data_IF_414099872270
#
_entry.id   IF_414099872270
#
_cell.length_a   1.000
_cell.length_b   1.000
_cell.length_c   1.000
_cell.angle_alpha   90.00
_cell.angle_beta   90.00
_cell.angle_gamma   90.00
#
_symmetry.space_group_name_H-M   'P 1'
#
loop_
_entity.id
_entity.type
_entity.pdbx_description
1 polymer ?
#
# COMPACT_ATOMS: atom_id res chain seq x y z
N UNK A 1 33.12 24.60 19.22
CA UNK A 1 31.96 23.48 18.05
C UNK A 1 31.81 24.59 16.63
N UNK A 2 30.90 25.77 16.77
CA UNK A 2 30.83 26.51 15.58
C UNK A 2 32.29 26.63 14.25
N UNK A 3 33.22 26.94 14.70
CA UNK A 3 34.28 27.56 13.90
C UNK A 3 34.40 26.29 13.39
N UNK A 4 34.04 24.76 13.54
CA UNK A 4 34.98 23.75 12.75
C UNK A 4 33.41 23.29 11.14
N UNK A 5 32.42 24.11 11.40
CA UNK A 5 31.49 24.27 10.31
C UNK A 5 31.66 24.99 9.34
N UNK A 6 32.24 25.82 9.89
CA UNK A 6 32.75 26.76 8.49
C UNK A 6 33.64 26.83 7.89
N UNK A 7 34.90 25.96 8.48
CA UNK A 7 35.95 25.78 7.66
C UNK A 7 35.65 24.83 6.83
N UNK A 8 35.15 23.61 7.45
CA UNK A 8 34.63 22.49 6.33
C UNK A 8 33.74 23.08 5.06
N UNK A 9 33.19 24.09 5.26
CA UNK A 9 31.93 24.50 3.90
C UNK A 9 33.13 25.19 3.42
N UNK A 10 34.21 26.07 3.57
CA UNK A 10 34.91 27.12 2.71
C UNK A 10 35.92 25.76 2.47
N UNK A 11 36.19 25.11 2.60
CA UNK A 11 36.98 24.03 1.99
C UNK A 11 36.32 23.10 0.65
N UNK A 12 34.90 23.08 0.94
CA UNK A 12 34.25 22.65 -0.07
C UNK A 12 34.05 23.40 -1.50
N UNK A 13 34.12 24.67 -0.83
CA UNK A 13 34.07 25.46 -2.11
C UNK A 13 35.38 25.54 -2.90
N UNK A 14 36.30 26.08 -2.16
CA UNK A 14 37.95 25.93 -2.62
C UNK A 14 38.13 24.91 -3.88
N UNK A 15 37.70 23.83 -3.22
CA UNK A 15 37.39 22.42 -4.07
C UNK A 15 37.34 22.55 -5.17
N UNK A 16 36.08 22.82 -5.39
CA UNK A 16 35.18 22.99 -6.49
C UNK A 16 35.58 24.06 -7.32
N UNK A 17 36.40 25.28 -6.74
CA UNK A 17 36.61 26.61 -8.06
C UNK A 17 37.87 26.06 -8.78
N UNK A 18 39.23 25.13 -7.79
CA UNK A 18 40.05 24.40 -8.52
C UNK A 18 40.05 23.25 -9.22
N UNK A 19 38.55 23.01 -9.59
CA UNK A 19 38.17 21.77 -10.82
C UNK A 19 37.98 22.25 -11.75
N UNK A 20 38.10 23.81 -12.04
CA UNK A 20 37.42 24.76 -13.56
C UNK A 20 38.39 24.79 -13.77
N UNK A 21 40.07 24.66 -13.94
CA UNK A 21 40.46 25.05 -14.71
C UNK A 21 42.10 24.23 -15.00
N UNK A 22 41.25 23.45 -16.07
CA UNK A 22 42.40 22.33 -16.92
C UNK A 22 42.10 22.40 -18.65
N UNK A 23 42.28 23.17 -19.44
CA UNK A 23 41.62 22.14 -20.47
C UNK A 23 43.21 20.98 -21.61
N UNK A 24 42.57 20.20 -21.24
CA UNK A 24 43.67 18.92 -21.98
C UNK A 24 42.44 18.39 -23.30
N UNK A 25 42.85 18.38 -24.28
CA UNK A 25 42.46 18.19 -25.90
C UNK A 25 42.51 16.17 -25.17
N UNK A 26 41.51 15.87 -25.82
CA UNK A 26 41.66 14.29 -26.41
C UNK A 26 39.97 13.87 -26.17
N UNK A 27 39.32 13.43 -27.51
CA UNK A 27 38.40 12.37 -28.22
C UNK A 27 37.83 11.44 -27.49
N UNK A 28 36.73 11.51 -26.99
CA UNK A 28 35.98 10.27 -26.25
C UNK A 28 34.68 10.74 -26.01
N UNK A 29 33.58 10.59 -26.74
CA UNK A 29 32.05 10.17 -26.14
C UNK A 29 31.44 10.90 -25.53
N UNK A 30 30.73 11.75 -26.12
CA UNK A 30 29.78 12.58 -24.79
C UNK A 30 28.67 11.89 -24.11
N UNK A 31 28.78 11.28 -23.26
CA UNK A 31 27.89 11.39 -22.23
C UNK A 31 27.18 12.84 -21.90
N UNK A 32 26.41 13.31 -22.73
CA UNK A 32 25.73 14.36 -21.98
C UNK A 32 24.97 14.33 -20.68
N UNK A 33 25.31 14.28 -19.37
CA UNK A 33 24.64 14.67 -18.09
C UNK A 33 24.82 16.52 -18.16
N UNK A 34 23.59 16.37 -19.20
CA UNK A 34 22.82 18.17 -19.38
C UNK A 34 22.04 17.99 -18.40
N UNK A 35 22.52 18.98 -17.31
CA UNK A 35 21.13 19.62 -16.64
C UNK A 35 20.47 20.13 -17.20
N UNK A 36 19.22 19.49 -18.13
CA UNK A 36 18.47 20.27 -19.16
C UNK A 36 17.44 20.84 -18.19
N UNK A 37 17.56 22.20 -17.72
CA UNK A 37 16.54 23.12 -17.51
C UNK A 37 15.34 22.60 -18.52
N UNK A 38 14.40 21.57 -17.67
CA UNK A 38 12.84 21.28 -18.51
C UNK A 38 12.66 22.91 -18.51
N UNK A 39 12.35 23.64 -19.83
CA UNK A 39 11.48 24.48 -20.31
C UNK A 39 10.09 23.62 -20.18
N UNK A 40 9.43 24.64 -18.67
CA UNK A 40 8.09 24.49 -18.96
C UNK A 40 7.24 24.69 -20.08
N UNK A 41 7.20 23.49 -20.41
CA UNK A 41 6.07 23.75 -21.87
C UNK A 41 4.81 23.68 -21.49
N UNK A 42 4.09 24.36 -21.70
CA UNK A 42 2.49 24.70 -21.24
C UNK A 42 1.64 23.76 -21.74
N UNK A 43 0.39 23.46 -20.38
CA UNK A 43 -0.03 22.45 -20.46
C UNK A 43 -0.90 22.55 -21.98
N UNK A 44 -0.80 21.84 -23.46
CA UNK A 44 -1.74 21.49 -24.30
C UNK A 44 -3.03 21.06 -24.03
N UNK A 45 -4.44 22.19 -24.07
CA UNK A 45 -5.28 21.46 -24.22
C UNK A 45 -5.82 20.33 -25.17
N UNK A 46 -6.26 18.76 -25.46
CA UNK A 46 -6.94 18.17 -25.86
C UNK A 46 -8.04 17.97 -25.77
N UNK A 47 -9.10 17.79 -26.90
CA UNK A 47 -10.34 17.47 -27.13
C UNK A 47 -10.58 15.93 -27.02
N UNK A 48 -11.12 15.41 -25.65
CA UNK A 48 -11.70 13.97 -25.45
C UNK A 48 -12.46 13.47 -26.64
N UNK A 49 -11.98 12.40 -27.04
CA UNK A 49 -12.96 11.72 -28.47
C UNK A 49 -13.83 10.92 -28.15
N UNK A 50 -14.19 10.53 -27.06
CA UNK A 50 -15.28 10.59 -26.67
C UNK A 50 -16.74 10.99 -26.31
N UNK A 51 -17.59 10.61 -26.30
CA UNK A 51 -19.22 10.97 -26.06
C UNK A 51 -19.33 11.62 -24.48
N UNK A 52 -19.60 12.46 -24.08
CA UNK A 52 -19.31 12.48 -22.39
C UNK A 52 -20.37 12.04 -21.71
N UNK A 53 -21.36 11.10 -22.25
CA UNK A 53 -23.00 10.85 -21.77
C UNK A 53 -22.57 9.73 -22.17
N UNK A 54 -21.49 8.37 -22.59
CA UNK A 54 -21.16 7.20 -22.59
C UNK A 54 -19.91 6.81 -22.15
N UNK A 55 -19.40 7.58 -21.07
CA UNK A 55 -17.28 6.79 -20.89
C UNK A 55 -17.74 7.71 -19.49
N UNK A 56 -16.89 6.97 -18.70
CA UNK A 56 -16.39 7.33 -17.25
C UNK A 56 -15.14 8.01 -16.91
N UNK A 57 -14.78 9.14 -16.55
CA UNK A 57 -13.82 9.57 -17.09
C UNK A 57 -12.81 8.66 -15.63
N UNK A 58 -11.11 8.18 -16.45
CA UNK A 58 -10.27 7.83 -15.13
C UNK A 58 -10.59 8.97 -13.72
N UNK A 59 -9.98 8.46 -12.90
CA UNK A 59 -10.20 8.98 -11.40
C UNK A 59 -11.83 8.83 -10.55
N UNK A 60 -12.41 8.45 -11.36
CA UNK A 60 -13.79 8.02 -11.10
C UNK A 60 -13.48 7.44 -9.72
N UNK A 61 -14.52 7.73 -8.98
CA UNK A 61 -14.33 6.64 -7.97
C UNK A 61 -15.86 6.13 -7.37
N UNK A 62 -16.03 4.74 -7.29
CA UNK A 62 -16.93 4.05 -7.24
C UNK A 62 -16.61 3.23 -5.62
N UNK A 63 -17.53 3.59 -4.84
CA UNK A 63 -17.67 3.25 -3.61
C UNK A 63 -18.07 1.56 -3.96
N UNK A 64 -18.02 0.69 -3.04
CA UNK A 64 -17.96 -0.89 -3.17
C UNK A 64 -18.21 -1.29 -2.06
N UNK A 65 -19.37 -2.00 -1.31
CA UNK A 65 -19.49 -2.81 -0.02
C UNK A 65 -18.88 -4.11 -0.06
N UNK A 66 -18.03 -4.69 0.55
CA UNK A 66 -17.22 -5.84 0.94
C UNK A 66 -18.24 -6.81 1.00
N UNK A 67 -18.22 -7.99 0.10
CA UNK A 67 -19.54 -9.16 0.06
C UNK A 67 -19.01 -10.24 1.18
N UNK A 68 -17.73 -10.10 1.72
CA UNK A 68 -17.20 -11.27 2.75
C UNK A 68 -16.20 -10.41 3.63
N UNK A 69 -15.83 -11.13 4.66
CA UNK A 69 -14.33 -10.48 5.42
C UNK A 69 -13.38 -10.35 4.77
N UNK A 70 -12.34 -9.53 4.83
CA UNK A 70 -10.95 -9.64 3.59
C UNK A 70 -9.91 -9.80 5.15
N UNK A 71 -9.01 -10.90 4.70
CA UNK A 71 -8.04 -11.23 5.50
C UNK A 71 -7.02 -10.97 4.77
N UNK A 72 -5.96 -10.55 5.14
CA UNK A 72 -4.16 -10.31 4.03
C UNK A 72 -3.43 -10.91 4.40
N UNK A 73 -3.88 -12.40 5.34
CA UNK A 73 -2.79 -13.22 5.39
C UNK A 73 -2.39 -14.13 3.66
N UNK A 74 -2.96 -14.35 3.56
CA UNK A 74 -2.90 -14.63 1.93
C UNK A 74 -3.01 -14.19 0.87
N UNK A 75 -2.66 -14.40 -0.30
CA UNK A 75 -3.04 -14.25 -1.43
C UNK A 75 -4.46 -14.50 -2.26
N UNK A 76 -5.37 -13.83 -2.71
CA UNK A 76 -6.76 -13.70 -2.79
C UNK A 76 -7.47 -12.85 -3.90
N UNK A 77 -8.15 -13.15 -4.14
CA UNK A 77 -9.55 -13.16 -4.59
C UNK A 77 -10.37 -12.35 -4.00
N UNK A 78 -10.60 -10.95 -3.74
CA UNK A 78 -12.11 -10.00 -3.27
C UNK A 78 -13.07 -9.64 -4.00
N UNK A 79 -14.24 -9.84 -3.70
CA UNK A 79 -15.47 -9.41 -3.85
C UNK A 79 -15.86 -7.98 -3.15
N UNK A 80 -16.35 -7.41 -3.66
CA UNK A 80 -17.54 -6.21 -3.62
C UNK A 80 -18.78 -6.04 -4.39
N UNK A 81 -19.64 -5.27 -4.06
CA UNK A 81 -21.05 -4.62 -4.97
C UNK A 81 -20.96 -3.47 -5.02
N UNK A 82 -21.18 -2.67 -5.84
CA UNK A 82 -20.62 -1.31 -6.19
C UNK A 82 -22.26 -0.77 -5.05
N UNK A 83 -22.20 -0.10 -4.55
CA UNK A 83 -23.15 0.55 -3.38
C UNK A 83 -23.89 1.85 -4.15
N UNK A 84 -23.59 2.32 -4.89
CA UNK A 84 -24.65 3.19 -5.71
C UNK A 84 -24.35 3.67 -7.41
N UNK A 85 -24.81 4.12 -7.55
CA UNK A 85 -25.26 4.08 -9.25
C UNK A 85 -24.55 5.06 -9.22
N UNK A 86 -23.58 4.77 -11.04
CA UNK A 86 -22.15 5.66 -11.18
C UNK A 86 -22.97 6.30 -12.72
N UNK A 87 -22.39 7.27 -12.36
CA UNK A 87 -23.15 8.73 -13.96
C UNK A 87 -21.96 8.60 -14.92
N UNK A 88 -22.31 9.30 -16.36
CA UNK A 88 -21.23 9.44 -17.23
C UNK A 88 -20.72 10.50 -16.59
N UNK A 89 -19.64 11.10 -17.36
CA UNK A 89 -18.75 12.65 -17.41
C UNK A 89 -19.53 13.79 -17.41
N UNK A 90 -21.05 13.31 -18.19
CA UNK A 90 -21.83 14.38 -18.01
C UNK A 90 -22.65 14.61 -17.35
N UNK A 91 -22.92 13.73 -16.30
CA UNK A 91 -24.09 12.97 -15.18
C UNK A 91 -24.95 13.19 -15.89
N UNK A 92 -25.63 13.09 -16.86
CA UNK A 92 -26.87 12.51 -17.27
C UNK A 92 -27.22 11.10 -18.06
N UNK A 93 -26.18 10.33 -17.90
CA UNK A 93 -26.25 8.73 -18.18
C UNK A 93 -25.95 8.03 -17.01
N UNK A 94 -26.94 6.95 -16.75
CA UNK A 94 -26.26 6.03 -15.53
C UNK A 94 -25.55 4.94 -16.29
N UNK A 95 -24.37 4.65 -16.40
CA UNK A 95 -23.67 3.83 -16.97
C UNK A 95 -23.43 2.47 -16.34
N UNK A 96 -23.33 2.43 -14.62
CA UNK A 96 -22.99 1.02 -14.30
C UNK A 96 -24.03 1.19 -12.81
N UNK A 97 -25.03 0.33 -12.66
CA UNK A 97 -26.02 0.07 -12.04
C UNK A 97 -25.34 -0.35 -9.98
N UNK A 98 -25.91 0.28 -9.14
CA UNK A 98 -25.70 -0.34 -8.04
C UNK A 98 -26.10 -2.03 -7.94
N UNK A 99 -25.44 -2.50 -7.73
CA UNK A 99 -25.53 -3.69 -7.48
C UNK A 99 -24.24 -4.43 -7.81
N UNK A 100 -23.76 -4.01 -9.14
CA UNK A 100 -23.10 -4.58 -9.80
C UNK A 100 -22.08 -5.47 -8.87
N UNK A 101 -21.09 -5.97 -9.51
CA UNK A 101 -20.05 -7.22 -8.48
C UNK A 101 -18.76 -6.84 -9.20
N UNK A 102 -17.99 -6.14 -8.52
CA UNK A 102 -16.74 -5.72 -8.60
C UNK A 102 -15.86 -7.08 -7.99
N UNK A 103 -14.96 -7.08 -8.64
CA UNK A 103 -13.81 -8.53 -8.41
C UNK A 103 -12.56 -7.65 -8.58
N UNK A 104 -11.69 -8.25 -7.41
CA UNK A 104 -10.16 -7.77 -7.43
C UNK A 104 -9.51 -8.95 -6.74
N UNK A 105 -7.85 -8.36 -6.88
CA UNK A 105 -6.88 -9.20 -6.57
C UNK A 105 -6.36 -8.89 -5.40
N UNK A 106 -5.51 -9.60 -4.36
CA UNK A 106 -4.86 -9.19 -3.55
C UNK A 106 -3.39 -10.33 -3.42
N UNK A 107 -2.60 -9.82 -4.12
CA UNK A 107 -1.36 -10.29 -4.40
C UNK A 107 -0.02 -10.58 -3.05
N UNK A 108 -0.24 -9.60 -1.98
CA UNK A 108 1.15 -9.26 -1.41
C UNK A 108 0.61 -8.97 0.03
N UNK A 109 0.97 -9.52 0.97
CA UNK A 109 0.83 -9.35 2.24
C UNK A 109 1.36 -8.03 3.34
N UNK A 110 1.04 -7.53 3.94
CA UNK A 110 1.47 -6.13 4.69
C UNK A 110 3.15 -6.37 5.04
N UNK A 111 3.47 -5.54 5.55
CA UNK A 111 4.89 -5.60 5.92
C UNK A 111 4.86 -4.51 6.79
N UNK A 112 5.67 -4.97 7.91
CA UNK A 112 5.57 -4.41 9.55
C UNK A 112 5.97 -2.61 8.63
N UNK A 113 4.91 -1.48 9.39
CA UNK A 113 4.69 -0.29 9.26
C UNK A 113 3.86 -0.05 8.39
N UNK A 114 2.88 -0.97 7.58
CA UNK A 114 2.20 -0.48 6.69
C UNK A 114 0.93 -0.59 7.28
N UNK A 115 0.21 0.55 7.32
CA UNK A 115 -1.31 0.81 7.66
C UNK A 115 -2.10 0.17 7.15
N UNK A 116 -2.08 -0.30 5.43
CA UNK A 116 -2.74 -0.19 4.24
C UNK A 116 -2.82 -1.33 3.58
N UNK A 117 -3.39 -2.22 2.95
CA UNK A 117 -3.75 -3.33 1.41
C UNK A 117 -3.72 -2.60 0.30
N UNK A 118 -2.96 -2.90 -0.39
CA UNK A 118 -3.02 -2.94 -2.28
C UNK A 118 -4.15 -3.85 -2.61
N UNK A 119 -4.87 -3.34 -3.19
CA UNK A 119 -5.71 -4.41 -4.06
C UNK A 119 -5.83 -3.84 -5.29
N UNK A 120 -6.00 -4.57 -6.33
CA UNK A 120 -6.17 -4.44 -6.93
C UNK A 120 -7.47 -4.58 -8.00
N UNK A 121 -8.30 -3.90 -8.55
CA UNK A 121 -9.32 -4.59 -9.12
C UNK A 121 -9.44 -4.83 -10.76
N UNK A 122 -10.12 -5.85 -10.77
CA UNK A 122 -9.45 -6.60 -12.11
C UNK A 122 -10.97 -6.48 -13.32
N UNK A 123 -12.24 -6.58 -12.42
CA UNK A 123 -13.68 -6.56 -13.23
C UNK A 123 -14.95 -5.93 -12.69
N UNK A 124 -15.71 -5.33 -13.24
CA UNK A 124 -16.99 -5.17 -12.61
C UNK A 124 -17.67 -6.17 -13.74
N UNK A 125 -18.46 -6.71 -12.88
CA UNK A 125 -20.14 -7.58 -14.14
C UNK A 125 -21.37 -6.81 -13.65
N UNK A 126 -21.71 -6.63 -14.93
CA UNK A 126 -23.49 -5.91 -14.56
C UNK A 126 -24.13 -7.28 -13.52
N UNK A 127 -25.28 -6.73 -12.84
CA UNK A 127 -26.45 -7.60 -12.34
C UNK A 127 -27.88 -7.52 -13.52
N UNK A 128 -28.02 -6.25 -13.90
CA UNK A 128 -29.31 -6.48 -14.87
C UNK A 128 -28.73 -6.48 -16.14
N UNK A 129 -29.59 -6.56 -16.93
CA UNK A 129 -29.35 -6.78 -18.50
C UNK A 129 -29.29 -5.28 -19.28
N UNK A 130 -28.21 -4.90 -20.37
CA UNK A 130 -27.19 -5.80 -20.85
C UNK A 130 -26.10 -6.67 -19.99
N UNK A 131 -25.82 -8.04 -19.68
CA UNK A 131 -25.55 -8.33 -18.98
C UNK A 131 -23.72 -8.31 -19.05
N UNK A 132 -23.40 -7.14 -18.83
CA UNK A 132 -21.82 -6.51 -19.25
C UNK A 132 -20.17 -6.73 -18.13
N UNK A 133 -19.22 -7.31 -18.86
CA UNK A 133 -17.89 -7.56 -17.96
C UNK A 133 -17.07 -6.65 -18.42
N UNK A 134 -17.26 -5.78 -17.73
CA UNK A 134 -16.49 -4.27 -17.67
C UNK A 134 -14.78 -4.17 -17.42
N UNK A 135 -14.02 -4.45 -18.01
CA UNK A 135 -12.62 -4.91 -17.73
C UNK A 135 -12.28 -3.44 -16.92
N UNK A 136 -11.27 -3.54 -15.62
CA UNK A 136 -11.01 -2.14 -14.75
C UNK A 136 -8.94 -2.66 -14.97
N UNK A 137 -8.96 -1.49 -15.52
CA UNK A 137 -7.41 -1.66 -15.67
C UNK A 137 -6.74 -0.69 -15.05
N UNK A 138 -6.08 -0.78 -14.40
CA UNK A 138 -5.00 0.17 -13.47
C UNK A 138 -5.86 0.51 -12.07
N UNK A 139 -6.94 0.01 -12.06
CA UNK A 139 -8.25 0.29 -10.74
C UNK A 139 -8.07 -0.17 -9.23
N UNK A 140 -7.00 0.53 -8.75
CA UNK A 140 -6.74 0.33 -7.25
C UNK A 140 -7.83 0.02 -6.19
N UNK A 141 -8.17 -0.42 -5.11
CA UNK A 141 -8.90 0.03 -4.16
C UNK A 141 -8.38 0.66 -3.33
N UNK A 142 -9.15 2.12 -2.79
CA UNK A 142 -8.59 3.10 -1.72
C UNK A 142 -9.32 2.41 -0.57
N UNK A 143 -9.78 3.30 0.46
CA UNK A 143 -10.20 3.71 1.71
C UNK A 143 -11.41 4.46 1.81
N UNK A 144 -12.37 3.96 2.99
CA UNK A 144 -13.47 5.14 2.11
C UNK A 144 -13.15 6.26 2.68
N UNK A 145 -12.53 7.02 2.37
CA UNK A 145 -12.28 8.23 2.58
C UNK A 145 -11.57 9.22 1.14
N UNK A 146 -11.13 7.78 0.31
CA UNK A 146 -10.02 8.12 -1.28
C UNK A 146 -8.88 8.10 -0.79
N UNK A 147 -8.41 7.47 0.68
CA UNK A 147 -6.75 7.25 0.35
C UNK A 147 -6.58 6.12 0.02
N UNK A 148 -4.96 6.20 -1.06
CA UNK A 148 -4.56 4.95 -1.54
C UNK A 148 -4.08 3.84 -0.88
N UNK A 149 -4.65 2.84 -1.38
CA UNK A 149 -4.77 1.02 0.10
C UNK A 149 -6.00 1.36 0.89
N UNK A 150 -6.36 -0.09 0.91
CA UNK A 150 -7.24 -0.11 1.98
C UNK A 150 -7.10 -0.14 3.33
N UNK A 151 -7.95 0.47 4.19
CA UNK A 151 -7.70 0.35 5.44
C UNK A 151 -8.28 -1.11 5.88
N UNK A 152 -7.99 -0.74 7.14
CA UNK A 152 -8.88 -2.02 8.37
C UNK A 152 -8.16 -2.28 9.68
N UNK A 153 -8.62 -3.00 10.17
CA UNK A 153 -8.36 -3.59 11.57
C UNK A 153 -6.69 -4.35 11.26
N UNK A 154 -5.71 -4.03 11.80
CA UNK A 154 -4.24 -4.53 12.20
C UNK A 154 -4.04 -5.53 12.90
N UNK A 155 -3.70 -6.37 13.05
CA UNK A 155 -3.47 -7.40 14.29
C UNK A 155 -2.12 -7.38 13.87
N UNK A 156 -1.08 -7.12 15.06
CA UNK A 156 0.45 -7.08 14.64
C UNK A 156 1.09 -8.45 15.24
N UNK A 157 0.03 -9.19 15.65
CA UNK A 157 0.68 -10.58 16.19
C UNK A 157 1.92 -10.61 17.66
N UNK A 158 1.24 -9.32 18.31
CA UNK A 158 2.14 -8.74 19.26
C UNK A 158 2.95 -10.20 20.31
N UNK A 159 1.87 -10.74 20.40
CA UNK A 159 2.07 -12.00 21.61
C UNK A 159 3.14 -13.46 20.86
N UNK A 160 2.40 -13.30 19.66
CA UNK A 160 3.21 -14.67 18.86
C UNK A 160 4.66 -14.30 18.30
N UNK A 161 4.82 -12.83 18.32
CA UNK A 161 6.24 -12.42 17.67
C UNK A 161 7.34 -11.99 19.21
N UNK A 162 6.30 -11.71 19.83
CA UNK A 162 7.48 -11.50 21.85
C UNK A 162 7.59 -12.08 22.36
N UNK A 163 6.21 -13.19 22.73
CA UNK A 163 5.68 -14.02 23.67
C UNK A 163 7.05 -14.74 24.30
N UNK A 164 7.29 -15.78 23.13
CA UNK A 164 8.34 -16.49 23.75
C UNK A 164 9.54 -15.63 24.18
N UNK A 165 10.32 -15.00 23.65
CA UNK A 165 11.14 -14.20 23.74
C UNK A 165 10.65 -13.29 25.50
N UNK A 166 9.86 -12.80 26.00
CA UNK A 166 9.58 -12.44 27.06
C UNK A 166 9.58 -13.74 28.15
N UNK A 167 9.03 -14.76 28.05
CA UNK A 167 8.84 -15.58 29.02
C UNK A 167 9.75 -16.53 29.41
N UNK A 168 10.64 -16.15 28.19
CA UNK A 168 12.33 -17.12 28.62
C UNK A 168 13.04 -16.02 29.08
N UNK A 169 12.95 -14.67 29.19
CA UNK A 169 13.81 -13.73 30.22
C UNK A 169 13.16 -13.93 31.27
N UNK A 170 12.07 -13.77 31.69
CA UNK A 170 11.35 -14.07 32.86
C UNK A 170 12.10 -15.32 34.09
N UNK A 171 12.38 -16.37 33.42
CA UNK A 171 12.92 -17.67 33.69
C UNK A 171 13.76 -16.85 34.91
N UNK A 172 15.07 -16.58 34.38
CA UNK A 172 16.34 -15.88 35.38
C UNK A 172 15.60 -15.56 36.54
N UNK A 173 15.22 -14.68 36.30
CA UNK A 173 14.98 -13.49 37.01
C UNK A 173 13.83 -13.95 38.76
N UNK A 174 13.17 -15.12 38.37
CA UNK A 174 12.52 -15.52 39.25
C UNK A 174 13.36 -17.06 39.98
N UNK A 175 13.80 -17.56 39.43
CA UNK A 175 15.07 -17.99 39.90
C UNK A 175 15.39 -17.33 40.73
N UNK A 176 16.39 -16.41 40.81
CA UNK A 176 17.09 -15.55 41.41
C UNK A 176 16.41 -15.26 42.55
N UNK A 177 15.14 -14.66 42.56
CA UNK A 177 14.19 -14.44 43.51
C UNK A 177 13.86 -15.42 44.56
N UNK A 178 13.69 -16.17 43.97
CA UNK A 178 13.79 -17.89 44.85
C UNK A 178 14.69 -18.53 45.54
N UNK A 179 15.87 -18.28 44.80
CA UNK A 179 17.39 -18.43 45.40
C UNK A 179 17.70 -17.41 46.75
N UNK A 180 17.55 -15.98 46.30
CA UNK A 180 17.63 -15.11 47.56
C UNK A 180 16.48 -15.22 48.26
N UNK A 181 15.51 -16.01 48.12
CA UNK A 181 14.44 -16.19 49.86
C UNK A 181 14.81 -17.16 50.34
N UNK A 182 15.17 -18.16 49.80
CA UNK A 182 15.63 -19.42 50.59
C UNK A 182 16.84 -19.42 51.88
N UNK A 183 17.30 -18.31 51.77
CA UNK A 183 18.78 -17.65 52.33
C UNK A 183 19.73 -18.67 52.14
N UNK A 184 20.20 -19.47 51.06
CA UNK A 184 21.43 -20.53 50.79
C UNK A 184 22.29 -19.61 50.29
N UNK A 185 23.33 -18.73 50.37
CA UNK A 185 24.39 -18.25 49.85
C UNK A 185 25.50 -19.39 48.92
N UNK A 186 25.17 -20.42 47.89
CA UNK A 186 26.07 -21.67 47.80
C UNK A 186 26.64 -20.85 47.04
N UNK A 187 28.44 -21.35 46.47
CA UNK A 187 29.47 -21.23 45.98
C UNK A 187 28.92 -21.34 44.23
N UNK A 188 27.99 -21.80 44.34
CA UNK A 188 27.70 -22.20 42.68
C UNK A 188 27.64 -21.02 41.50
N UNK A 189 28.43 -20.39 41.23
CA UNK A 189 28.01 -18.94 40.81
C UNK A 189 28.08 -19.25 39.20
N UNK A 190 28.91 -20.14 38.61
CA UNK A 190 29.40 -20.48 37.66
C UNK A 190 28.19 -21.56 36.89
N UNK A 191 27.19 -22.39 37.47
CA UNK A 191 26.31 -22.80 36.46
C UNK A 191 25.09 -22.08 36.68
N UNK A 192 24.53 -20.99 37.62
CA UNK A 192 23.61 -19.87 37.20
C UNK A 192 23.91 -18.78 35.97
N UNK A 193 25.63 -18.45 35.97
CA UNK A 193 25.97 -18.03 34.67
C UNK A 193 25.62 -18.37 33.25
N UNK A 194 26.17 -19.38 33.20
CA UNK A 194 25.96 -20.59 32.07
C UNK A 194 24.55 -20.50 31.79
N UNK A 195 24.10 -20.82 32.45
CA UNK A 195 22.25 -20.89 32.35
C UNK A 195 21.44 -19.58 31.75
N UNK A 196 22.06 -18.41 32.47
CA UNK A 196 21.72 -17.22 32.26
C UNK A 196 22.05 -16.63 30.63
N UNK A 197 23.08 -17.33 30.13
CA UNK A 197 23.40 -17.02 28.97
C UNK A 197 23.15 -18.13 28.30
N UNK A 198 22.88 -19.14 28.32
CA UNK A 198 22.10 -20.13 27.33
C UNK A 198 20.72 -19.56 27.21
N UNK A 199 19.41 -19.24 28.25
CA UNK A 199 18.76 -18.97 28.45
C UNK A 199 18.22 -17.07 27.59
N UNK A 200 19.31 -16.35 27.46
CA UNK A 200 19.72 -15.44 26.63
C UNK A 200 19.95 -15.61 25.85
N UNK A 201 20.35 -16.67 24.89
CA UNK A 201 20.86 -17.28 23.85
C UNK A 201 19.28 -17.79 22.79
N UNK A 202 18.67 -18.57 24.07
CA UNK A 202 17.41 -18.85 23.40
C UNK A 202 16.46 -17.89 23.29
N UNK A 203 16.44 -17.04 24.15
CA UNK A 203 15.30 -15.57 23.55
C UNK A 203 16.08 -15.00 22.87
N UNK A 204 16.74 -14.92 22.33
CA UNK A 204 17.32 -13.75 20.98
C UNK A 204 17.08 -14.65 19.52
N UNK A 205 17.62 -16.20 19.90
CA UNK A 205 17.28 -16.91 18.66
C UNK A 205 15.24 -17.40 18.43
N UNK A 206 14.27 -16.91 19.34
CA UNK A 206 13.19 -17.07 19.40
C UNK A 206 12.75 -16.03 18.83
N UNK A 207 13.30 -14.57 19.36
CA UNK A 207 12.93 -13.42 18.95
C UNK A 207 13.23 -13.44 17.44
N UNK A 208 14.66 -13.80 17.15
CA UNK A 208 14.95 -13.87 15.48
C UNK A 208 14.13 -14.55 14.56
N UNK A 209 13.45 -15.43 14.87
CA UNK A 209 12.51 -16.18 13.90
C UNK A 209 10.96 -15.85 14.32
N UNK A 210 11.09 -15.14 15.55
CA UNK A 210 9.37 -14.77 15.70
C UNK A 210 9.20 -12.94 15.28
N UNK A 211 10.11 -12.28 15.10
CA UNK A 211 10.03 -11.14 14.75
C UNK A 211 9.88 -10.52 13.10
N UNK A 212 9.83 -11.53 12.65
CA UNK A 212 9.37 -11.68 11.19
C UNK A 212 8.05 -11.87 10.84
N UNK A 213 7.35 -12.26 11.56
CA UNK A 213 5.71 -12.43 11.23
C UNK A 213 4.92 -11.33 11.31
N UNK A 214 4.65 -10.99 9.80
CA UNK A 214 3.74 -9.96 9.28
C UNK A 214 2.99 -9.84 10.09
N UNK A 215 2.40 -8.22 10.25
CA UNK A 215 1.00 -8.30 10.25
C UNK A 215 0.00 -8.27 9.89
N UNK A 216 -1.43 -8.28 10.52
CA UNK A 216 -2.62 -9.00 9.46
C UNK A 216 -3.74 -8.25 9.61
N UNK A 217 -3.82 -7.77 8.30
CA UNK A 217 -5.13 -6.75 8.18
C UNK A 217 -6.60 -7.00 7.69
N UNK A 218 -7.57 -6.94 8.61
CA UNK A 218 -9.36 -7.27 8.68
C UNK A 218 -10.28 -6.19 8.17
N UNK A 219 -10.85 -6.59 7.16
CA UNK A 219 -11.77 -5.43 6.57
C UNK A 219 -13.39 -6.32 6.37
N UNK A 220 -14.29 -5.89 7.38
CA UNK A 220 -14.83 -6.77 7.41
C UNK A 220 -16.08 -6.89 7.00
N UNK A 221 -17.05 -7.93 6.38
CA UNK A 221 -18.20 -7.59 5.41
C UNK A 221 -19.09 -6.50 5.94
N UNK A 222 -19.38 -5.94 4.45
CA UNK A 222 -20.41 -4.86 4.50
C UNK A 222 -19.62 -3.49 4.73
N UNK A 223 -18.80 -3.28 4.60
CA UNK A 223 -17.53 -2.07 5.23
C UNK A 223 -17.49 -1.38 3.29
N UNK A 224 -17.03 -0.19 3.69
CA UNK A 224 -17.13 0.56 2.28
C UNK A 224 -15.63 0.54 1.85
N UNK A 225 -15.49 0.72 0.43
CA UNK A 225 -14.54 0.75 -0.12
C UNK A 225 -14.58 1.57 -1.48
N UNK A 226 -13.78 2.31 -1.46
CA UNK A 226 -13.91 2.66 -3.45
C UNK A 226 -12.39 2.38 -4.02
N UNK A 227 -13.37 2.32 -5.55
CA UNK A 227 -12.33 1.90 -6.66
C UNK A 227 -12.25 2.77 -7.31
N UNK A 228 -11.08 2.93 -7.63
CA UNK A 228 -10.70 4.29 -8.33
C UNK A 228 -10.30 4.23 -9.87
N UNK A 229 -10.90 4.53 -10.75
CA UNK A 229 -10.25 4.21 -12.22
C UNK A 229 -9.33 4.81 -12.16
N UNK A 230 -8.48 3.51 -12.74
CA UNK A 230 -7.03 3.97 -13.46
C UNK A 230 -7.33 4.12 -15.28
N UNK A 231 -8.05 4.35 -15.81
CA UNK A 231 -8.77 4.72 -17.17
C UNK A 231 -9.59 4.98 -17.46
N UNK A 232 -10.27 5.42 -18.55
CA UNK A 232 -11.35 6.43 -19.46
C UNK A 232 -12.12 4.65 -19.52
N UNK A 233 -13.16 4.20 -19.15
CA UNK A 233 -13.96 3.63 -20.14
C UNK A 233 -15.23 4.00 -20.62
N UNK A 234 -15.29 3.45 -22.02
CA UNK A 234 -16.36 3.93 -22.65
C UNK A 234 -17.23 2.41 -22.92
N UNK A 235 -17.78 3.27 -22.95
CA UNK A 235 -19.52 2.20 -23.23
C UNK A 235 -20.32 2.57 -24.68
N UNK A 236 -19.73 2.92 -25.53
CA UNK A 236 -20.25 3.97 -26.81
C UNK A 236 -20.35 2.65 -27.63
N UNK A 237 -19.73 1.36 -27.76
CA UNK A 237 -19.60 0.06 -28.33
C UNK A 237 -20.86 -0.72 -28.00
N UNK A 238 -21.47 -0.33 -26.89
CA UNK A 238 -23.05 -1.07 -25.98
C UNK A 238 -23.80 -0.37 -25.85
N UNK A 239 -23.93 1.24 -26.06
CA UNK A 239 -24.99 1.78 -25.64
C UNK A 239 -24.88 2.92 -26.98
N UNK A 240 -26.41 2.89 -27.30
CA UNK A 240 -26.55 4.10 -28.29
C UNK A 240 -27.45 5.17 -27.76
N UNK A 241 -27.55 5.88 -27.92
CA UNK A 241 -28.59 6.90 -27.56
C UNK A 241 -29.48 7.57 -27.80
N UNK A 242 -30.47 6.96 -27.51
CA UNK A 242 -32.50 7.68 -28.14
C UNK A 242 -32.61 8.74 -27.58
N UNK A 243 -33.41 9.87 -28.65
CA UNK A 243 -34.11 10.72 -27.77
C UNK A 243 -35.05 10.15 -27.48
N UNK A 244 -35.68 10.49 -25.96
CA UNK A 244 -37.12 10.00 -24.93
C UNK A 244 -38.43 9.98 -25.78
N UNK A 245 -38.70 11.23 -26.90
CA UNK A 245 -39.86 11.36 -27.91
C UNK A 245 -39.70 10.15 -28.55
N UNK A 246 -38.96 9.38 -29.31
CA UNK A 246 -39.08 7.99 -29.98
C UNK A 246 -39.41 6.76 -29.63
N UNK A 247 -39.26 6.73 -28.35
CA UNK A 247 -39.91 5.40 -27.47
C UNK A 247 -41.48 5.50 -27.16
N UNK A 248 -42.14 7.08 -27.82
CA UNK A 248 -43.69 6.69 -27.03
C UNK A 248 -44.61 6.51 -28.60
N UNK A 249 -43.95 5.90 -29.66
CA UNK A 249 -44.88 5.68 -31.15
C UNK A 249 -44.42 4.14 -31.86
#
# INVERSE_FOLDING_TARGET
PQNQVKTRQQEMILAAENNATQPTDSTATTTQHGTASQAISPATVRRIPYNPDLYIPENTVIPCSMDYRFVSDRAGKIRCTVAKDIWSASGNTKLIEKGTTATGIYQTGITQGQGRAFIMMTKLRTRQRPYLDIPLIDTNAAGELGESGVDGWIDTHFWERFGGALMVGMIPDIGAWASNNAGKKDRNTDYTENSRQAMADMARTTLENSINIPPTLYKNQGEIINLITGQDIDFSNIYTLRLKNELQR
#
